data_IF_000001648987
#
_entry.id   IF_000001648987
#
_cell.length_a   1.000
_cell.length_b   1.000
_cell.length_c   1.000
_cell.angle_alpha   90.00
_cell.angle_beta   90.00
_cell.angle_gamma   90.00
#
_symmetry.space_group_name_H-M   'P 1'
#
loop_
_entity.id
_entity.type
_entity.pdbx_description
1 polymer ?
#
# COMPACT_ATOMS: atom_id res chain seq x y z
N UNK A 1 -9.73 -4.06 39.84
CA UNK A 1 -8.74 -5.04 38.41
C UNK A 1 -8.14 -4.22 37.34
N UNK A 2 -6.58 -4.86 36.88
CA UNK A 2 -5.45 -5.04 36.39
C UNK A 2 -6.00 -5.03 35.09
N UNK A 3 -5.32 -4.04 34.32
CA UNK A 3 -5.78 -4.80 33.09
C UNK A 3 -4.38 -4.04 31.85
N UNK A 4 -4.33 -4.49 31.11
CA UNK A 4 -3.22 -4.28 29.96
C UNK A 4 -3.46 -3.94 28.59
N UNK A 5 -2.86 -2.52 28.09
CA UNK A 5 -3.59 -1.87 26.74
C UNK A 5 -1.90 -2.17 26.42
N UNK A 6 -2.25 -2.52 24.80
CA UNK A 6 -0.91 -3.15 24.10
C UNK A 6 -0.78 -2.41 22.45
N UNK A 7 -0.33 -1.86 23.11
CA UNK A 7 -0.92 -0.06 21.73
C UNK A 7 0.94 -0.75 20.20
N UNK A 8 1.04 -2.19 20.29
CA UNK A 8 1.95 -1.82 19.28
C UNK A 8 1.95 -1.82 18.20
N UNK A 9 0.84 -1.06 17.80
CA UNK A 9 0.96 -0.68 16.08
C UNK A 9 -0.30 -1.83 15.42
N UNK A 10 0.42 -1.86 14.09
CA UNK A 10 -0.59 -2.87 13.43
C UNK A 10 0.75 -3.23 12.14
N UNK A 11 0.94 -4.80 12.05
CA UNK A 11 1.51 -5.37 11.10
C UNK A 11 0.56 -5.08 9.75
N UNK A 12 2.03 -4.78 8.64
CA UNK A 12 1.03 -4.32 7.21
C UNK A 12 1.59 -5.58 6.07
N UNK A 13 0.98 -6.29 6.00
CA UNK A 13 1.09 -7.46 4.62
C UNK A 13 0.27 -7.52 3.64
N UNK A 14 0.30 -7.22 2.49
CA UNK A 14 0.02 -7.57 1.50
C UNK A 14 -0.91 -8.57 1.21
N UNK A 15 0.06 -9.57 1.30
CA UNK A 15 -0.66 -11.09 1.64
C UNK A 15 -2.07 -11.48 1.87
N UNK A 16 -2.44 -10.42 3.48
CA UNK A 16 -3.24 -10.87 4.34
C UNK A 16 -4.11 -10.20 4.03
N UNK A 17 -4.35 -9.56 3.19
CA UNK A 17 -5.48 -8.58 2.77
C UNK A 17 -5.96 -9.55 2.12
N UNK A 18 -7.42 -9.78 2.68
CA UNK A 18 -8.77 -9.97 2.22
C UNK A 18 -9.00 -10.33 0.70
N UNK A 19 -9.40 -8.76 0.91
CA UNK A 19 -9.63 -7.92 -1.09
C UNK A 19 -8.95 -8.34 -1.90
N UNK A 20 -7.45 -8.32 -1.73
CA UNK A 20 -6.54 -8.31 -2.71
C UNK A 20 -6.03 -10.24 -3.00
N UNK A 21 -6.88 -11.04 -2.63
CA UNK A 21 -6.39 -12.11 -2.60
C UNK A 21 -6.41 -12.60 -4.43
N UNK A 22 -7.52 -12.05 -4.96
CA UNK A 22 -7.83 -12.73 -6.20
C UNK A 22 -6.61 -11.49 -7.15
N UNK A 23 -6.54 -10.64 -6.84
CA UNK A 23 -5.67 -9.83 -7.46
C UNK A 23 -4.18 -10.67 -7.27
N UNK A 24 -3.71 -10.86 -6.29
CA UNK A 24 -2.44 -11.49 -6.19
C UNK A 24 -2.49 -12.89 -6.84
N UNK A 25 -3.66 -13.37 -7.34
CA UNK A 25 -3.70 -14.74 -7.90
C UNK A 25 -3.76 -14.35 -9.24
N UNK A 26 -4.29 -13.22 -9.99
CA UNK A 26 -4.05 -13.01 -10.94
C UNK A 26 -2.75 -12.20 -11.66
N UNK A 27 -2.64 -11.68 -10.59
CA UNK A 27 -1.20 -10.69 -11.21
C UNK A 27 -0.37 -10.36 -10.44
N UNK A 28 0.51 -11.35 -10.40
CA UNK A 28 1.49 -11.69 -9.40
C UNK A 28 2.18 -10.71 -9.32
N UNK A 29 3.19 -9.80 -8.46
CA UNK A 29 3.65 -8.90 -8.08
C UNK A 29 4.92 -9.10 -6.95
N UNK A 30 5.89 -8.94 -7.08
CA UNK A 30 7.45 -8.82 -6.03
C UNK A 30 6.42 -8.33 -4.58
N UNK A 31 7.13 -8.47 -3.95
CA UNK A 31 6.70 -8.52 -2.32
C UNK A 31 7.83 -8.48 -1.52
N UNK A 32 8.22 -6.99 -0.76
CA UNK A 32 9.51 -7.27 0.17
C UNK A 32 9.07 -6.59 1.73
N UNK A 33 9.06 -7.60 2.76
CA UNK A 33 8.98 -6.88 3.71
C UNK A 33 7.12 -7.20 4.03
N UNK A 34 6.29 -7.70 3.12
CA UNK A 34 4.82 -7.63 3.05
C UNK A 34 4.37 -6.36 2.11
N UNK A 35 5.27 -5.41 1.83
CA UNK A 35 5.24 -4.43 0.74
C UNK A 35 4.88 -4.93 -0.92
N UNK A 36 3.96 -4.56 -1.87
CA UNK A 36 3.88 -4.74 -2.97
C UNK A 36 5.21 -3.47 -3.54
N UNK A 37 5.79 -3.85 -4.88
CA UNK A 37 6.44 -3.51 -5.81
C UNK A 37 5.84 -2.60 -6.48
N UNK A 38 5.20 -1.64 -6.39
CA UNK A 38 4.30 -0.80 -7.15
C UNK A 38 5.00 -0.03 -8.32
N UNK A 39 4.28 0.66 -9.26
CA UNK A 39 5.45 1.33 -10.70
C UNK A 39 5.35 2.74 -9.68
N UNK A 40 6.10 3.99 -10.00
CA UNK A 40 6.54 5.34 -9.96
C UNK A 40 4.94 5.85 -9.54
N UNK A 41 4.12 5.32 -10.07
CA UNK A 41 2.21 6.09 -10.14
C UNK A 41 1.56 5.14 -9.01
N UNK A 42 2.35 4.40 -7.94
CA UNK A 42 1.31 3.41 -7.15
C UNK A 42 0.64 2.93 -7.78
N UNK A 43 0.90 2.52 -8.82
CA UNK A 43 0.17 1.20 -9.74
C UNK A 43 0.60 -0.17 -9.37
N UNK A 44 -0.47 -1.08 -9.12
CA UNK A 44 -0.06 -2.21 -9.58
C UNK A 44 0.48 -2.81 -10.50
N UNK A 45 1.89 -3.64 -10.93
CA UNK A 45 1.55 -4.20 -12.15
C UNK A 45 0.99 -5.45 -12.91
N UNK A 46 0.31 -4.93 -13.87
CA UNK A 46 -0.43 -5.52 -14.85
C UNK A 46 -1.68 -5.56 -14.50
N UNK A 47 -2.56 -4.56 -13.72
CA UNK A 47 -4.12 -4.11 -13.66
C UNK A 47 -3.93 -2.86 -13.94
N UNK A 48 -5.33 -2.31 -13.78
CA UNK A 48 -5.58 -0.54 -13.71
C UNK A 48 -5.98 -0.44 -12.19
N UNK A 49 -5.34 -1.11 -11.12
CA UNK A 49 -5.73 -0.99 -9.80
C UNK A 49 -4.04 -0.02 -8.90
N UNK A 50 -4.67 0.79 -7.92
CA UNK A 50 -3.51 1.90 -7.70
C UNK A 50 -3.94 1.47 -6.12
N UNK A 51 -2.61 1.73 -5.63
CA UNK A 51 -2.67 1.68 -4.12
C UNK A 51 -2.14 2.54 -3.91
N UNK A 52 -2.95 3.03 -2.15
CA UNK A 52 -2.28 4.42 -1.48
C UNK A 52 -1.63 4.02 0.11
N UNK A 53 -1.21 4.36 0.92
CA UNK A 53 -1.18 4.42 2.31
C UNK A 53 -0.38 3.30 2.81
N UNK A 54 -0.09 2.50 3.57
CA UNK A 54 1.26 1.96 4.21
C UNK A 54 1.59 0.64 3.41
N UNK A 55 0.80 0.56 2.32
CA UNK A 55 0.71 -0.57 1.78
C UNK A 55 1.86 -0.11 0.13
N UNK A 56 1.71 1.10 -0.07
CA UNK A 56 2.44 2.14 -1.21
C UNK A 56 3.84 2.29 -0.26
N UNK A 57 4.27 2.21 0.55
CA UNK A 57 5.42 2.92 1.76
C UNK A 57 6.55 2.27 0.75
N UNK A 58 7.07 1.66 -0.11
CA UNK A 58 8.33 1.37 -1.03
C UNK A 58 8.81 1.97 -1.97
N UNK A 59 7.71 3.37 -2.72
CA UNK A 59 7.79 4.62 -3.29
C UNK A 59 7.70 5.80 -2.55
N UNK A 60 6.21 5.87 -1.48
CA UNK A 60 6.15 7.08 -1.11
C UNK A 60 6.89 7.10 0.07
N UNK A 61 7.36 6.34 0.56
CA UNK A 61 8.29 6.51 2.37
C UNK A 61 7.39 6.08 3.49
N UNK A 62 8.13 6.41 4.41
CA UNK A 62 7.89 6.47 5.72
C UNK A 62 6.83 6.91 6.00
N UNK A 63 6.27 8.02 5.44
CA UNK A 63 5.02 9.04 5.83
C UNK A 63 3.74 8.25 5.13
N UNK A 64 3.68 7.15 4.43
CA UNK A 64 2.83 6.72 3.53
C UNK A 64 1.66 6.33 4.56
N UNK A 65 1.72 6.33 5.69
CA UNK A 65 1.12 5.67 6.97
C UNK A 65 0.52 6.92 7.26
N UNK A 66 0.46 8.18 6.80
CA UNK A 66 -0.35 9.77 7.40
C UNK A 66 -0.89 10.57 6.32
N UNK A 67 -1.42 11.57 6.42
CA UNK A 67 -2.14 12.43 6.28
C UNK A 67 -1.06 13.12 5.02
N UNK A 68 0.54 13.53 4.96
CA UNK A 68 1.38 14.34 4.03
C UNK A 68 1.18 12.65 2.75
N UNK A 69 1.90 11.60 3.59
CA UNK A 69 2.04 10.62 2.40
C UNK A 69 0.53 10.43 1.64
N UNK A 70 -0.72 10.27 2.29
CA UNK A 70 -1.74 10.38 1.29
C UNK A 70 -2.04 11.64 0.56
N UNK A 71 -1.27 12.55 0.84
CA UNK A 71 -1.41 14.17 -0.04
C UNK A 71 -0.10 13.63 -1.10
N UNK A 72 0.74 13.29 -0.89
CA UNK A 72 1.63 12.47 -2.02
C UNK A 72 1.35 11.88 -2.77
N UNK A 73 0.89 10.62 -2.51
CA UNK A 73 0.31 9.55 -2.99
C UNK A 73 -0.81 10.24 -4.07
N UNK A 74 -1.90 10.95 -3.88
CA UNK A 74 -3.01 11.18 -4.56
C UNK A 74 -2.19 12.13 -5.61
N UNK A 75 -1.07 12.94 -5.60
CA UNK A 75 -0.67 13.43 -6.84
C UNK A 75 0.09 12.70 -7.82
N UNK A 76 0.08 10.99 -7.32
CA UNK A 76 1.25 10.96 -8.32
C UNK A 76 -0.42 9.65 -8.82
N UNK A 77 -1.10 9.52 -8.50
CA UNK A 77 -2.25 8.01 -8.58
C UNK A 77 -2.97 9.41 -9.96
N UNK A 78 -3.13 10.83 -9.47
CA UNK A 78 -3.76 11.63 -10.00
C UNK A 78 -3.37 12.18 -11.39
N UNK A 79 -2.18 12.24 -11.28
CA UNK A 79 -1.33 12.65 -12.19
C UNK A 79 -0.96 11.68 -13.27
N UNK A 80 -1.23 9.99 -13.01
CA UNK A 80 -1.41 9.41 -14.12
C UNK A 80 -3.05 8.86 -14.72
N UNK A 81 -3.98 8.84 -13.66
CA UNK A 81 -5.22 9.00 -13.94
C UNK A 81 -6.20 10.10 -15.32
N UNK A 82 -5.19 11.49 -15.21
CA UNK A 82 -5.73 12.27 -15.42
C UNK A 82 -4.52 13.16 -16.80
N UNK A 83 -3.44 11.97 -17.29
CA UNK A 83 -2.26 11.82 -18.27
C UNK A 83 -2.73 11.40 -19.82
#
# INVERSE_FOLDING_TARGET
ADRIWLATGTKLDVREQSLLKEVLAAYPVEIVNGLPVLDENLRWPGCELFIMGGLAALQVGPVARNLSGGRMASVRVCGRLFA
#
